data_IF_356251175041
#
_entry.id   IF_356251175041
#
_cell.length_a   1.000
_cell.length_b   1.000
_cell.length_c   1.000
_cell.angle_alpha   90.00
_cell.angle_beta   90.00
_cell.angle_gamma   90.00
#
_symmetry.space_group_name_H-M   'P 1'
#
loop_
_entity.id
_entity.type
_entity.pdbx_description
1 polymer ?
#
# COMPACT_ATOMS: atom_id res chain seq x y z
N UNK A 1 21.04 30.57 -9.51
CA UNK A 1 19.91 30.24 -8.83
C UNK A 1 19.68 29.10 -8.28
N UNK A 2 19.99 28.51 -7.35
CA UNK A 2 19.48 27.61 -6.44
C UNK A 2 17.86 27.33 -6.34
N UNK A 3 17.48 26.53 -7.48
CA UNK A 3 15.74 25.72 -7.16
C UNK A 3 16.17 25.52 -5.58
N UNK A 4 14.74 25.41 -4.72
CA UNK A 4 14.72 24.99 -3.47
C UNK A 4 14.00 23.75 -4.04
N UNK A 5 14.09 23.02 -3.25
CA UNK A 5 12.97 21.87 -3.51
C UNK A 5 11.81 22.04 -3.30
N UNK A 6 11.12 21.95 -4.44
CA UNK A 6 9.82 21.84 -4.45
C UNK A 6 9.31 20.38 -3.47
N UNK A 7 8.30 20.61 -2.55
CA UNK A 7 7.39 19.77 -1.65
C UNK A 7 6.94 18.75 -2.72
N UNK A 8 7.55 17.68 -3.01
CA UNK A 8 6.60 16.66 -4.24
C UNK A 8 5.49 15.75 -3.41
N UNK A 9 4.70 16.18 -2.14
CA UNK A 9 4.00 15.56 -1.76
C UNK A 9 2.96 16.75 -1.21
N UNK A 10 1.68 16.46 -1.62
CA UNK A 10 0.63 17.57 -1.32
C UNK A 10 0.11 17.29 -0.11
N UNK A 11 0.03 16.33 0.34
CA UNK A 11 -0.38 15.35 1.73
C UNK A 11 0.75 15.11 2.73
N UNK A 12 0.72 15.22 3.90
CA UNK A 12 1.43 14.42 4.98
C UNK A 12 1.14 13.41 5.12
N UNK A 13 2.37 12.62 5.52
CA UNK A 13 2.28 11.41 5.99
C UNK A 13 2.44 10.52 7.70
N UNK A 14 1.22 9.92 8.00
CA UNK A 14 1.57 9.91 9.57
C UNK A 14 1.78 8.59 9.65
N UNK A 15 2.35 8.54 10.57
CA UNK A 15 2.77 6.71 11.03
C UNK A 15 1.41 6.32 11.62
N UNK A 16 0.90 5.08 11.48
CA UNK A 16 0.52 4.69 12.13
C UNK A 16 0.68 2.99 12.80
N UNK A 17 -0.25 2.39 13.39
CA UNK A 17 -0.05 0.85 13.34
C UNK A 17 -1.50 0.28 12.70
N UNK A 18 -1.11 -0.32 12.09
CA UNK A 18 -2.23 -0.85 11.32
C UNK A 18 -1.54 -2.00 10.42
N UNK A 19 -3.09 -2.70 9.67
CA UNK A 19 -2.58 -3.69 8.79
C UNK A 19 -3.20 -3.77 7.69
N UNK A 20 -2.82 -4.17 6.17
CA UNK A 20 -3.13 -4.36 5.05
C UNK A 20 -3.78 -5.33 4.76
N UNK A 21 -4.88 -6.04 4.49
CA UNK A 21 -5.18 -7.64 4.29
C UNK A 21 -5.90 -7.61 2.82
N UNK A 22 -5.53 -7.69 1.85
CA UNK A 22 -6.10 -7.85 0.82
C UNK A 22 -5.46 -9.27 -0.54
N UNK A 23 -6.08 -8.66 -1.48
CA UNK A 23 -5.46 -9.60 -2.69
C UNK A 23 -5.46 -8.68 -4.13
N UNK A 24 -4.57 -9.24 -5.09
CA UNK A 24 -4.52 -8.61 -6.50
C UNK A 24 -5.72 -8.87 -7.08
N UNK A 25 -6.45 -7.80 -7.64
CA UNK A 25 -8.06 -7.72 -8.11
C UNK A 25 -8.15 -8.30 -9.30
N UNK A 26 -8.53 -9.64 -9.66
CA UNK A 26 -8.22 -9.81 -10.95
C UNK A 26 -9.06 -8.91 -12.13
N UNK A 27 -8.55 -8.39 -12.79
CA UNK A 27 -8.89 -7.89 -14.48
C UNK A 27 -9.44 -8.49 -15.35
N UNK A 28 -8.91 -10.02 -15.49
CA UNK A 28 -9.71 -10.68 -16.37
C UNK A 28 -10.05 -11.69 -15.94
N UNK A 29 -11.34 -12.77 -16.45
CA UNK A 29 -11.96 -14.43 -15.59
C UNK A 29 -10.69 -15.44 -15.85
N UNK A 30 -9.30 -14.75 -16.25
CA UNK A 30 -8.57 -16.06 -16.05
C UNK A 30 -8.09 -16.39 -14.47
N UNK A 31 -8.39 -17.66 -14.08
CA UNK A 31 -8.30 -18.17 -12.91
C UNK A 31 -7.05 -17.78 -12.51
N UNK A 32 -6.80 -17.11 -12.81
CA UNK A 32 -5.30 -16.38 -11.44
C UNK A 32 -6.09 -16.14 -10.04
N UNK A 33 -5.92 -17.43 -9.41
CA UNK A 33 -5.94 -17.26 -7.77
C UNK A 33 -5.12 -16.01 -7.27
N UNK A 34 -6.13 -15.40 -7.00
CA UNK A 34 -5.92 -13.66 -5.86
C UNK A 34 -4.84 -14.48 -5.13
N UNK A 35 -3.67 -14.00 -5.23
CA UNK A 35 -2.86 -14.12 -4.11
C UNK A 35 -2.86 -13.17 -2.79
N UNK A 36 -2.98 -13.49 -1.80
CA UNK A 36 -3.09 -13.10 -1.01
C UNK A 36 -2.06 -11.89 -0.14
N UNK A 37 -2.37 -11.06 -0.18
CA UNK A 37 -1.15 -10.14 -0.27
C UNK A 37 -1.53 -9.32 1.46
N UNK A 38 -0.45 -9.43 2.23
CA UNK A 38 -0.30 -9.01 3.75
C UNK A 38 0.52 -7.79 4.22
N UNK A 39 0.43 -6.43 4.71
CA UNK A 39 1.46 -5.96 5.32
C UNK A 39 1.23 -4.81 6.08
N UNK A 40 2.13 -4.65 7.01
CA UNK A 40 2.35 -3.92 8.39
C UNK A 40 2.16 -2.36 7.57
N UNK A 41 1.28 -1.73 7.42
CA UNK A 41 0.83 -0.52 7.60
C UNK A 41 2.01 0.74 8.48
N UNK A 42 2.80 1.38 7.50
CA UNK A 42 4.24 1.67 8.05
C UNK A 42 3.73 3.60 8.14
N UNK A 43 2.73 3.88 6.95
CA UNK A 43 2.09 5.19 6.97
C UNK A 43 1.43 5.57 5.94
N UNK A 44 0.35 6.55 6.64
CA UNK A 44 -0.55 6.88 5.57
C UNK A 44 -1.17 8.54 5.61
N UNK A 45 -1.99 8.32 4.28
CA UNK A 45 -2.21 10.28 4.06
C UNK A 45 -3.58 9.69 3.12
N UNK A 46 -4.00 10.61 3.23
CA UNK A 46 -5.67 10.62 2.40
C UNK A 46 -5.76 10.46 0.88
N UNK A 47 -4.41 10.09 0.41
CA UNK A 47 -4.07 9.63 -0.94
C UNK A 47 -3.54 8.46 -1.34
N UNK A 48 -3.24 7.25 -0.02
CA UNK A 48 -2.50 6.26 0.47
C UNK A 48 -1.52 6.11 1.27
N UNK A 49 -0.91 4.75 1.44
CA UNK A 49 -0.38 4.52 2.17
C UNK A 49 0.55 3.94 1.91
N UNK A 50 1.99 3.30 2.56
CA UNK A 50 3.08 2.18 2.61
C UNK A 50 2.89 1.04 3.98
N UNK A 51 2.91 0.00 2.86
CA UNK A 51 3.17 -1.00 3.72
C UNK A 51 4.33 -1.68 3.59
N UNK A 52 4.76 -2.71 4.59
CA UNK A 52 5.78 -3.32 4.95
C UNK A 52 5.32 -4.98 4.78
N UNK A 53 5.51 -5.70 3.57
CA UNK A 53 5.46 -6.97 3.44
C UNK A 53 6.58 -7.99 2.66
N UNK A 54 6.64 -8.69 3.09
CA UNK A 54 7.42 -10.07 2.53
C UNK A 54 7.28 -10.12 1.20
N UNK A 55 6.21 -9.82 0.34
CA UNK A 55 6.32 -9.66 -1.18
C UNK A 55 5.89 -8.59 -1.26
N UNK A 56 6.37 -8.58 -2.96
CA UNK A 56 6.07 -7.31 -3.88
C UNK A 56 5.73 -7.01 -4.79
N UNK A 57 4.43 -7.15 -4.92
CA UNK A 57 3.01 -7.05 -5.94
C UNK A 57 3.63 -6.38 -7.34
N UNK A 58 3.23 -6.63 -8.32
CA UNK A 58 4.24 -5.64 -9.71
C UNK A 58 3.43 -4.06 -9.03
N UNK A 59 3.75 -3.23 -10.28
CA UNK A 59 3.66 -2.08 -10.35
C UNK A 59 2.60 -2.04 -10.98
N UNK A 60 1.53 -1.10 -10.61
CA UNK A 60 0.60 -1.02 -11.29
C UNK A 60 -0.92 -1.26 -11.30
N UNK A 61 -0.66 -3.12 -10.53
CA UNK A 61 -1.36 -3.70 -9.89
C UNK A 61 -2.76 -2.71 -8.72
N UNK A 62 -3.83 -3.18 -9.09
CA UNK A 62 -4.65 -3.24 -7.83
C UNK A 62 -5.19 -4.36 -7.22
N UNK A 63 -4.64 -3.66 -5.64
CA UNK A 63 -5.15 -4.67 -4.23
C UNK A 63 -6.53 -4.31 -4.35
N UNK A 64 -7.57 -5.20 -3.70
CA UNK A 64 -8.86 -4.79 -2.93
C UNK A 64 -8.33 -5.51 -1.21
N UNK A 65 -8.58 -5.00 -0.48
CA UNK A 65 -8.68 -5.40 0.74
C UNK A 65 -8.89 -4.44 1.57
N UNK A 66 -8.87 -4.97 3.21
CA UNK A 66 -9.32 -4.21 4.11
C UNK A 66 -7.94 -3.74 4.72
N UNK A 67 -8.29 -2.52 5.36
CA UNK A 67 -7.45 -1.43 6.80
C UNK A 67 -7.91 -2.04 7.38
N UNK A 68 -7.06 -2.59 8.65
CA UNK A 68 -7.59 -3.24 9.98
C UNK A 68 -6.74 -1.85 10.92
N UNK A 69 -7.06 -1.47 11.70
CA UNK A 69 -6.31 -0.33 12.66
C UNK A 69 -6.49 -0.96 14.21
N UNK A 70 -5.96 -0.87 15.41
CA UNK A 70 -6.20 -1.44 16.55
C UNK A 70 -7.14 -1.18 17.39
N UNK A 71 -7.37 0.55 17.15
CA UNK A 71 -8.22 1.02 17.89
C UNK A 71 -9.38 1.78 16.49
N UNK A 72 -9.11 1.39 15.79
CA UNK A 72 -10.80 1.72 14.97
C UNK A 72 -11.73 0.22 14.90
N UNK A 73 -12.76 0.32 15.59
CA UNK A 73 -13.73 -1.10 15.76
C UNK A 73 -14.73 -1.02 14.57
N UNK A 74 -14.03 -0.92 12.89
CA UNK A 74 -14.15 -0.90 11.61
C UNK A 74 -13.16 -1.22 10.97
N UNK A 75 -13.19 -2.34 9.74
CA UNK A 75 -12.03 -2.68 8.88
C UNK A 75 -12.27 -1.86 7.66
N UNK A 76 -11.59 -0.99 7.34
CA UNK A 76 -12.20 -0.04 5.93
C UNK A 76 -12.06 -0.82 4.60
N UNK A 77 -12.98 -0.81 3.85
CA UNK A 77 -12.87 -1.69 2.66
C UNK A 77 -11.85 -0.57 1.68
N UNK A 78 -10.95 -0.92 0.95
CA UNK A 78 -9.80 -0.08 0.39
C UNK A 78 -9.65 -1.16 -0.64
N UNK A 79 -9.85 -0.23 -2.04
CA UNK A 79 -9.28 -0.46 -3.54
C UNK A 79 -8.04 0.69 -3.68
N UNK A 80 -6.98 -0.24 -4.20
CA UNK A 80 -5.51 0.69 -4.19
C UNK A 80 -4.84 0.51 -5.48
N UNK A 81 -3.71 0.94 -6.24
CA UNK A 81 -2.72 0.65 -6.96
C UNK A 81 -1.74 0.73 -6.29
N UNK A 82 -0.99 -0.03 -6.66
CA UNK A 82 0.92 -0.28 -6.61
C UNK A 82 1.78 0.96 -7.54
N UNK A 83 2.21 1.60 -6.63
CA UNK A 83 2.71 3.13 -7.23
C UNK A 83 4.14 2.85 -7.01
N UNK A 84 5.03 2.31 -6.46
CA UNK A 84 6.30 1.69 -6.47
C UNK A 84 6.16 0.53 -5.55
N UNK A 85 7.73 -0.09 -5.45
CA UNK A 85 8.43 -1.26 -4.45
C UNK A 85 9.33 -1.13 -4.50
N UNK A 86 10.21 -1.33 -3.05
CA UNK A 86 11.33 -0.94 -2.77
C UNK A 86 12.13 -2.06 -1.27
N UNK A 87 12.66 -2.80 -2.06
CA UNK A 87 13.25 -3.92 -0.78
C UNK A 87 13.89 -3.09 0.44
N UNK A 88 13.57 -3.69 1.26
CA UNK A 88 14.05 -3.70 2.67
C UNK A 88 15.88 -3.63 2.82
N UNK A 89 16.90 -3.06 3.64
CA UNK A 89 17.91 -3.35 4.04
C UNK A 89 18.21 -4.94 4.21
N UNK A 90 17.32 -5.44 4.88
CA UNK A 90 17.85 -6.52 5.23
C UNK A 90 17.38 -7.69 4.78
N UNK A 91 16.34 -7.24 3.58
CA UNK A 91 16.57 -8.29 2.43
C UNK A 91 15.13 -9.26 2.48
N UNK A 92 15.09 -9.42 3.68
CA UNK A 92 13.65 -10.34 4.22
C UNK A 92 12.03 -9.84 3.48
N UNK A 93 12.10 -8.16 3.46
CA UNK A 93 10.95 -7.72 3.71
C UNK A 93 11.15 -6.60 2.52
N UNK A 94 9.98 -6.07 1.88
CA UNK A 94 10.10 -4.39 0.93
C UNK A 94 9.04 -3.79 1.40
N UNK A 95 9.02 -2.26 1.05
CA UNK A 95 8.15 -1.63 1.09
C UNK A 95 7.65 -1.15 -0.25
N UNK A 96 5.63 -1.27 0.21
CA UNK A 96 5.19 -1.24 -1.16
C UNK A 96 4.08 0.22 -1.01
N UNK A 97 4.74 1.57 -1.97
CA UNK A 97 3.75 2.60 -1.71
C UNK A 97 2.31 1.98 -2.42
N UNK A 98 1.50 2.31 -1.86
CA UNK A 98 -0.33 2.21 -2.03
C UNK A 98 -1.19 3.50 -2.53
N UNK A 99 -1.57 4.21 -3.72
CA UNK A 99 -2.71 4.81 -3.60
C UNK A 99 -3.69 4.33 -3.61
N UNK A 100 -4.45 5.17 -3.34
CA UNK A 100 -6.36 4.88 -2.95
C UNK A 100 -6.45 4.99 -4.55
N UNK A 101 -7.39 4.29 -5.16
CA UNK A 101 -8.29 4.64 -6.31
C UNK A 101 -9.94 5.14 -5.67
N UNK A 102 -10.16 6.06 -5.95
CA UNK A 102 -11.23 7.01 -5.46
C UNK A 102 -11.67 8.04 -6.87
#
# INVERSE_FOLDING_TARGET
MRKEPQKKRVQPRQTTNGRFLGGELPLHQSHRKSQVFEGKVKNISDGGFCVIATRAPERGELLQGRLVFPRVPAQIPTLVQVRWTQPAPSGQNCHVGLQYVI
#
